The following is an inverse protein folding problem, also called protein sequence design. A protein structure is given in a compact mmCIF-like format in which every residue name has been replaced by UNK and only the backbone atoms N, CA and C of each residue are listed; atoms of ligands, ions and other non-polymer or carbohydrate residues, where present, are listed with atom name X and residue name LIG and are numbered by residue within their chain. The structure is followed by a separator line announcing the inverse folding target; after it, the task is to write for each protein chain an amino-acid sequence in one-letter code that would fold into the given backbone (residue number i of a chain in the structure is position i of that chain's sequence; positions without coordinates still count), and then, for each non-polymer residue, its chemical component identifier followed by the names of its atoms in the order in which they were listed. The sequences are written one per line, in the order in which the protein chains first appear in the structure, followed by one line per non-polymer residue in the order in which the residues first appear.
data_IF_237479971349
#
_entry.id   IF_237479971349
#
_cell.length_a   1.000
_cell.length_b   1.000
_cell.length_c   1.000
_cell.angle_alpha   90.00
_cell.angle_beta   90.00
_cell.angle_gamma   90.00
#
_symmetry.space_group_name_H-M   'P 1'
#
loop_
_entity.id
_entity.type
_entity.pdbx_description
1 polymer ?
#
# COMPACT_ATOMS: atom_id res chain seq x y z
N UNK A 1 -22.54 -0.17 -41.80
CA UNK A 1 -21.93 0.87 -40.10
C UNK A 1 -21.88 0.24 -38.75
N UNK A 2 -22.45 -0.81 -38.62
CA UNK A 2 -22.46 -1.69 -37.32
C UNK A 2 -21.12 -2.34 -36.81
N UNK A 3 -20.68 -2.51 -37.73
CA UNK A 3 -19.09 -3.30 -37.56
C UNK A 3 -17.98 -2.67 -36.97
N UNK A 4 -17.72 -1.49 -37.50
CA UNK A 4 -16.83 0.19 -36.65
C UNK A 4 -16.98 -0.06 -35.69
N UNK A 5 -18.31 0.39 -34.86
CA UNK A 5 -18.67 0.14 -33.89
C UNK A 5 -18.18 -1.29 -32.83
N UNK A 6 -18.41 -2.00 -33.19
CA UNK A 6 -18.22 -3.29 -32.23
C UNK A 6 -16.59 -3.49 -32.55
N UNK A 7 -15.74 -3.07 -33.47
CA UNK A 7 -14.55 -3.04 -33.41
C UNK A 7 -14.03 -2.31 -32.34
N UNK A 8 -14.58 -0.79 -32.23
CA UNK A 8 -14.27 0.43 -31.75
C UNK A 8 -14.40 -0.13 -30.07
N UNK A 9 -15.20 -0.78 -30.20
CA UNK A 9 -15.90 -1.13 -28.39
C UNK A 9 -15.02 -2.12 -28.24
N UNK A 10 -14.15 -3.40 -29.32
CA UNK A 10 -13.62 -3.87 -28.82
C UNK A 10 -12.10 -3.57 -28.61
N UNK A 11 -11.53 -2.26 -28.90
CA UNK A 11 -10.39 -1.91 -28.83
C UNK A 11 -10.60 -1.04 -27.44
N UNK A 12 -11.40 -0.42 -27.15
CA UNK A 12 -11.85 0.21 -26.08
C UNK A 12 -11.86 -0.73 -24.72
N UNK A 13 -12.52 -1.84 -24.88
CA UNK A 13 -12.11 -2.73 -24.05
C UNK A 13 -11.37 -3.80 -23.79
N UNK A 14 -10.31 -3.78 -25.07
CA UNK A 14 -8.64 -4.13 -24.80
C UNK A 14 -8.00 -2.87 -24.31
N UNK A 15 -8.43 -1.49 -24.22
CA UNK A 15 -7.46 -0.50 -23.56
C UNK A 15 -7.87 -0.73 -22.05
N UNK A 16 -8.71 -1.53 -21.33
CA UNK A 16 -9.15 -1.60 -20.09
C UNK A 16 -8.41 -3.06 -20.10
N UNK A 17 -7.96 -3.71 -20.65
CA UNK A 17 -6.83 -5.15 -20.51
C UNK A 17 -5.76 -4.74 -19.84
N UNK A 18 -6.50 -5.65 -18.96
CA UNK A 18 -5.17 -5.94 -17.78
C UNK A 18 -4.38 -5.35 -16.92
N UNK A 19 -5.15 -4.25 -16.15
CA UNK A 19 -4.42 -3.28 -14.94
C UNK A 19 -3.90 -4.20 -14.00
N UNK A 20 -4.24 -5.72 -13.92
CA UNK A 20 -3.30 -6.14 -13.32
C UNK A 20 -1.99 -6.70 -13.81
N UNK A 21 -1.89 -6.68 -15.19
CA UNK A 21 -0.84 -6.50 -16.41
C UNK A 21 0.32 -5.64 -15.76
N UNK A 22 -0.66 -4.28 -15.64
CA UNK A 22 -0.01 -3.23 -15.87
C UNK A 22 1.08 -3.37 -14.12
N UNK A 23 -0.10 -3.78 -13.34
CA UNK A 23 0.34 -3.64 -11.69
C UNK A 23 1.65 -4.49 -11.57
N UNK A 24 1.66 -5.88 -12.21
CA UNK A 24 2.65 -6.37 -12.05
C UNK A 24 4.33 -6.03 -12.57
N UNK A 25 3.97 -5.21 -13.32
CA UNK A 25 4.96 -4.54 -13.99
C UNK A 25 6.06 -3.49 -13.06
N UNK A 26 5.01 -3.31 -12.08
CA UNK A 26 5.85 -1.90 -11.14
C UNK A 26 6.56 -2.49 -10.64
N UNK A 27 7.76 -1.58 -10.28
CA UNK A 27 8.79 -2.39 -9.32
C UNK A 27 8.46 -2.34 -7.91
N UNK A 28 7.30 -1.37 -7.40
CA UNK A 28 7.09 -1.78 -6.16
C UNK A 28 6.39 -2.99 -5.98
N UNK A 29 5.61 -3.47 -7.13
CA UNK A 29 4.81 -5.11 -6.64
C UNK A 29 6.18 -5.98 -6.48
N UNK A 30 7.21 -6.32 -7.67
CA UNK A 30 8.54 -6.89 -7.66
C UNK A 30 8.30 -6.57 -6.35
N UNK A 31 9.05 -5.67 -5.47
CA UNK A 31 9.90 -6.05 -4.50
C UNK A 31 9.22 -6.12 -3.30
N UNK A 32 7.71 -5.55 -2.82
CA UNK A 32 6.75 -6.47 -2.36
C UNK A 32 7.08 -8.21 -2.40
N UNK A 33 6.73 -8.95 -3.92
CA UNK A 33 7.05 -10.00 -4.46
C UNK A 33 7.86 -10.55 -3.74
N UNK A 34 9.27 -10.08 -3.89
CA UNK A 34 10.62 -10.42 -3.43
C UNK A 34 10.27 -10.78 -1.78
N UNK A 35 10.00 -9.75 -1.07
CA UNK A 35 10.00 -9.85 -0.10
C UNK A 35 9.12 -11.14 0.99
N UNK A 36 7.86 -10.54 0.45
CA UNK A 36 6.85 -11.35 0.86
C UNK A 36 6.56 -12.83 0.37
N UNK A 37 7.04 -13.23 -1.03
CA UNK A 37 7.13 -14.40 -1.49
C UNK A 37 8.05 -15.36 -1.55
N UNK A 38 8.81 -15.04 -0.97
CA UNK A 38 10.18 -16.05 -0.35
C UNK A 38 10.35 -15.75 0.93
N UNK A 39 10.10 -15.51 1.84
CA UNK A 39 10.73 -14.77 3.39
C UNK A 39 9.85 -15.96 4.19
N UNK A 40 8.51 -15.91 4.15
CA UNK A 40 7.87 -16.38 5.63
C UNK A 40 6.17 -17.46 5.31
N UNK A 41 6.09 -18.50 4.87
CA UNK A 41 5.00 -18.85 5.19
C UNK A 41 3.70 -18.84 6.00
N UNK A 42 4.30 -17.53 6.72
CA UNK A 42 3.61 -17.40 8.27
C UNK A 42 2.87 -15.85 7.67
N UNK A 43 3.25 -15.35 6.97
CA UNK A 43 2.87 -13.91 6.59
C UNK A 43 0.89 -13.48 6.07
N UNK A 44 1.11 -15.11 5.43
CA UNK A 44 -0.84 -14.66 5.43
C UNK A 44 -1.57 -15.09 6.53
N UNK A 45 -0.93 -15.68 7.74
CA UNK A 45 -1.46 -15.17 8.81
C UNK A 45 -1.80 -13.87 9.66
N UNK A 46 -0.95 -13.09 8.99
CA UNK A 46 -0.64 -11.79 9.66
C UNK A 46 0.92 -11.74 9.17
N UNK A 47 1.09 -9.89 9.82
CA UNK A 47 2.78 -9.42 9.75
C UNK A 47 2.91 -9.37 11.20
N UNK A 48 3.79 -9.57 11.62
CA UNK A 48 4.78 -9.08 12.54
C UNK A 48 4.70 -7.71 13.03
N UNK A 49 5.16 -6.92 14.23
CA UNK A 49 4.72 -5.70 15.02
C UNK A 49 6.06 -4.66 13.97
N UNK A 50 7.23 -5.32 13.64
CA UNK A 50 8.00 -4.65 12.77
C UNK A 50 8.23 -5.13 11.30
N UNK A 51 7.53 -5.95 10.70
CA UNK A 51 7.47 -6.90 9.60
C UNK A 51 7.53 -5.62 8.26
N UNK A 52 7.15 -4.67 8.58
CA UNK A 52 7.25 -3.28 7.64
C UNK A 52 8.37 -2.66 7.95
N UNK A 53 8.87 -2.02 6.53
CA UNK A 53 9.69 -0.77 6.94
C UNK A 53 9.12 0.06 6.05
N UNK A 54 9.77 1.61 6.52
CA UNK A 54 8.99 2.69 5.66
C UNK A 54 8.97 2.69 3.87
N UNK A 55 10.29 1.98 3.70
CA UNK A 55 10.09 1.53 1.63
C UNK A 55 9.11 0.62 1.68
N UNK A 56 8.88 -0.40 2.52
CA UNK A 56 7.53 -1.32 2.30
C UNK A 56 6.04 -0.73 2.06
N UNK A 57 5.95 0.16 3.00
CA UNK A 57 4.68 1.24 3.38
C UNK A 57 4.46 2.26 2.34
N UNK A 58 5.64 2.85 1.69
CA UNK A 58 5.87 3.82 0.17
C UNK A 58 5.37 2.66 -1.07
N UNK A 59 5.32 1.40 -0.90
CA UNK A 59 5.40 0.46 -1.94
C UNK A 59 4.35 -0.03 -2.30
N UNK A 60 3.48 -0.21 -0.73
CA UNK A 60 2.25 -0.66 -0.51
C UNK A 60 1.44 0.71 -0.87
N UNK A 61 0.98 1.73 -0.41
CA UNK A 61 0.55 2.93 -1.05
C UNK A 61 0.60 2.99 -2.35
N UNK A 62 1.90 3.34 -3.27
CA UNK A 62 2.18 2.85 -4.63
C UNK A 62 1.10 1.76 -5.15
N UNK A 63 1.24 0.36 -5.04
CA UNK A 63 0.72 -0.50 -5.46
C UNK A 63 -0.59 -0.54 -4.90
N UNK A 64 -1.66 0.29 -3.83
CA UNK A 64 -2.67 0.58 -4.41
C UNK A 64 -3.45 1.70 -4.74
N UNK A 65 -2.41 3.14 -4.98
CA UNK A 65 -2.99 3.82 -6.00
C UNK A 65 -2.98 3.57 -7.33
N UNK A 66 -2.36 2.72 -8.22
CA UNK A 66 -1.97 2.38 -9.12
C UNK A 66 -3.85 1.38 -9.45
N UNK A 67 -3.38 0.12 -8.71
CA UNK A 67 -4.52 -0.23 -8.96
C UNK A 67 -5.57 -0.47 -8.37
N UNK A 68 -5.98 0.98 -7.78
CA UNK A 68 -7.44 1.63 -7.85
C UNK A 68 -7.73 2.80 -9.14
N UNK A 69 -6.56 2.67 -9.91
CA UNK A 69 -6.60 3.84 -10.81
C UNK A 69 -6.32 5.21 -10.53
N UNK A 70 -6.34 5.66 -8.80
CA UNK A 70 -5.98 6.57 -8.59
C UNK A 70 -4.29 7.33 -9.20
N UNK A 71 -4.14 8.73 -8.59
CA UNK A 71 -3.08 9.39 -8.75
C UNK A 71 -2.36 9.32 -7.54
N UNK A 72 -0.85 8.80 -7.36
CA UNK A 72 -0.29 8.61 -5.60
C UNK A 72 0.30 9.93 -5.35
N UNK A 73 0.11 11.03 -5.86
CA UNK A 73 0.29 12.09 -5.42
C UNK A 73 -0.27 12.39 -4.14
N UNK A 74 0.57 13.32 -3.16
CA UNK A 74 0.51 13.79 -1.61
C UNK A 74 -0.05 12.36 -1.11
N UNK A 75 0.25 11.03 -1.12
CA UNK A 75 -1.08 10.09 -0.06
C UNK A 75 0.35 9.37 0.39
N UNK A 76 2.17 9.71 0.30
CA UNK A 76 2.95 9.76 1.21
C UNK A 76 2.94 10.37 2.67
N UNK A 77 2.54 11.44 2.42
CA UNK A 77 2.25 12.38 3.83
C UNK A 77 1.87 11.58 5.64
N UNK A 78 1.03 10.81 4.96
CA UNK A 78 0.58 10.01 5.99
C UNK A 78 1.63 8.81 7.04
N UNK A 79 2.77 8.59 5.90
CA UNK A 79 3.99 7.83 6.15
C UNK A 79 4.29 8.86 7.04
N UNK A 80 5.02 9.87 6.41
CA UNK A 80 5.78 10.94 7.29
C UNK A 80 4.94 11.25 8.67
N UNK A 81 3.86 11.52 8.93
CA UNK A 81 3.18 12.10 10.11
C UNK A 81 3.44 10.52 11.30
N UNK A 82 3.45 9.22 10.18
CA UNK A 82 3.90 8.29 11.47
C UNK A 82 5.00 8.30 11.51
N UNK A 83 6.08 8.25 11.24
CA UNK A 83 7.49 8.80 11.16
C UNK A 83 7.93 10.02 11.90
N UNK A 84 6.74 11.16 12.25
CA UNK A 84 6.50 12.30 13.02
C UNK A 84 6.79 12.03 14.50
N UNK A 85 6.34 10.76 14.75
CA UNK A 85 6.75 10.17 16.29
C UNK A 85 8.49 9.53 16.75
N UNK A 86 8.54 9.31 15.67
CA UNK A 86 9.67 8.97 15.34
C UNK A 86 11.06 10.26 15.39
N UNK A 87 10.98 10.75 14.44
CA UNK A 87 11.85 12.15 14.20
C UNK A 87 11.83 12.98 15.54
N UNK A 88 11.67 12.91 16.36
CA UNK A 88 11.64 13.73 18.09
C UNK A 88 13.18 12.82 18.57
N UNK A 89 13.58 11.94 18.49
CA UNK A 89 15.34 11.76 19.07
C UNK A 89 15.79 11.17 18.02
N UNK A 90 16.45 11.63 16.93
CA UNK A 90 17.01 11.61 16.24
C UNK A 90 17.60 12.51 15.32
N UNK A 91 19.00 12.84 15.76
CA UNK A 91 19.87 13.63 14.57
C UNK A 91 19.81 12.92 13.11
N UNK A 92 18.62 13.54 12.49
CA UNK A 92 18.70 12.76 11.14
C UNK A 92 19.73 13.61 10.20
N UNK A 93 20.40 12.82 9.34
CA UNK A 93 21.29 13.00 8.16
C UNK A 93 20.38 13.91 7.49
N UNK A 94 20.62 14.89 6.76
CA UNK A 94 20.63 15.98 5.32
C UNK A 94 20.13 15.02 4.13
N UNK A 95 21.05 14.15 3.58
CA UNK A 95 19.73 12.69 3.39
C UNK A 95 18.76 12.73 3.61
N UNK A 96 18.36 12.18 4.89
CA UNK A 96 17.29 11.45 5.34
C UNK A 96 16.33 13.21 5.30
N UNK A 97 16.55 13.86 5.60
CA UNK A 97 15.59 15.07 5.67
C UNK A 97 14.71 15.50 4.05
N UNK A 98 16.11 14.94 3.63
CA UNK A 98 15.58 15.70 1.74
C UNK A 98 14.83 14.63 1.49
N UNK A 99 14.75 13.27 1.64
CA UNK A 99 13.78 12.12 1.29
C UNK A 99 12.43 12.36 2.19
N UNK A 100 12.78 12.60 3.30
CA UNK A 100 11.42 13.28 4.26
C UNK A 100 10.53 14.21 3.68
N UNK A 101 11.00 15.00 3.07
CA UNK A 101 10.39 16.21 2.10
C UNK A 101 10.04 15.98 0.96
N UNK A 102 10.52 15.23 0.42
CA UNK A 102 9.96 14.61 -0.88
C UNK A 102 8.59 13.82 -0.29
N UNK A 103 8.53 12.80 0.29
CA UNK A 103 7.73 12.13 0.99
C UNK A 103 6.79 13.11 1.54
N UNK A 104 6.73 14.22 1.75
CA UNK A 104 5.49 14.95 2.41
C UNK A 104 5.47 15.97 1.42
N UNK A 105 5.93 15.58 0.38
CA UNK A 105 5.43 16.53 -1.23
C UNK A 105 4.33 16.21 -1.71
N UNK A 106 2.97 17.22 -1.98
CA UNK A 106 2.35 16.32 -2.65
C UNK A 106 2.51 16.28 -3.73
N UNK A 107 3.36 16.61 -4.86
CA UNK A 107 4.07 15.92 -6.23
C UNK A 107 4.83 14.64 -5.94
N UNK A 108 4.71 13.86 -5.10
CA UNK A 108 6.13 12.75 -5.06
C UNK A 108 5.74 11.89 -5.51
N UNK A 109 6.46 11.62 -6.94
CA UNK A 109 6.31 10.05 -7.64
C UNK A 109 7.64 9.38 -7.02
N UNK A 110 7.18 8.20 -6.54
CA UNK A 110 7.87 6.97 -6.30
C UNK A 110 9.16 6.48 -6.78
N UNK A 111 9.39 7.17 -8.16
CA UNK A 111 10.48 7.18 -9.10
C UNK A 111 11.32 8.12 -8.94
N UNK A 112 11.60 9.47 -7.87
CA UNK A 112 11.83 10.64 -7.26
C UNK A 112 12.43 10.53 -6.29
N UNK A 113 12.03 8.90 -5.84
CA UNK A 113 12.47 8.61 -4.04
C UNK A 113 14.00 8.29 -4.33
N UNK A 114 15.04 8.33 -3.53
CA UNK A 114 16.64 7.42 -3.43
C UNK A 114 15.92 6.26 -2.46
N UNK A 115 15.57 5.13 -2.96
CA UNK A 115 15.16 4.11 -1.75
C UNK A 115 16.71 3.62 -2.11
N UNK A 116 17.85 3.65 -1.84
CA UNK A 116 19.04 3.11 -1.16
C UNK A 116 19.07 3.98 0.33
N UNK A 117 18.05 5.15 0.22
CA UNK A 117 18.57 6.07 1.39
C UNK A 117 18.05 5.31 2.65
N UNK A 118 18.83 5.52 3.47
CA UNK A 118 18.88 4.56 5.14
C UNK A 118 17.14 4.51 6.02
N UNK A 119 16.37 5.79 5.51
CA UNK A 119 15.12 5.83 5.67
C UNK A 119 14.06 4.57 5.32
N UNK A 120 14.26 4.57 4.13
CA UNK A 120 13.23 3.36 3.45
C UNK A 120 13.93 1.67 4.18
N UNK A 121 14.88 1.42 4.74
CA UNK A 121 15.30 0.14 5.74
C UNK A 121 14.86 0.39 7.28
N UNK A 122 14.51 2.09 7.70
CA UNK A 122 13.72 1.93 8.91
C UNK A 122 12.63 0.94 9.44
N UNK A 123 12.06 -0.07 10.51
CA UNK A 123 11.27 -0.79 10.80
C UNK A 123 10.03 -0.03 11.18
N UNK A 124 9.13 -0.21 11.13
CA UNK A 124 7.50 0.76 11.55
C UNK A 124 7.45 -0.25 12.94
N UNK A 125 6.85 0.44 13.54
CA UNK A 125 6.06 -0.58 14.82
C UNK A 125 4.70 -0.18 14.42
N UNK A 126 3.91 -1.77 13.85
CA UNK A 126 2.76 -1.70 13.60
C UNK A 126 1.67 -1.49 14.75
N UNK A 127 2.03 -1.66 16.33
CA UNK A 127 1.39 -1.55 16.97
C UNK A 127 0.73 0.08 17.37
N UNK A 128 1.64 0.89 17.29
CA UNK A 128 2.00 2.50 17.47
C UNK A 128 0.82 3.10 15.94
N UNK A 129 0.55 2.58 14.83
CA UNK A 129 0.11 2.42 13.95
C UNK A 129 -1.56 2.23 14.16
N UNK A 130 -1.26 0.71 14.59
CA UNK A 130 -2.77 0.09 14.91
C UNK A 130 -3.92 0.84 16.10
N UNK A 131 -3.00 1.08 16.87
CA UNK A 131 -3.72 1.69 18.48
C UNK A 131 -3.83 3.24 18.35
N UNK A 132 -5.30 3.43 18.62
CA UNK A 132 -6.04 4.78 18.93
C UNK A 132 -5.80 5.85 17.95
N UNK A 133 -5.17 5.70 16.37
CA UNK A 133 -5.05 6.71 15.21
C UNK A 133 -5.76 6.37 14.19
N UNK A 134 -6.54 6.47 13.06
CA UNK A 134 -7.38 6.04 12.53
C UNK A 134 -6.61 6.37 11.05
N UNK A 135 -5.08 6.60 11.34
CA UNK A 135 -3.82 6.62 10.62
C UNK A 135 -4.02 5.72 8.92
N UNK A 136 -5.72 5.85 8.36
CA UNK A 136 -5.07 5.32 6.93
C UNK A 136 -4.11 5.92 5.90
N UNK A 137 -3.50 4.69 5.61
CA UNK A 137 -2.37 4.95 4.61
C UNK A 137 -2.87 5.82 3.39
N UNK A 138 -4.41 5.87 3.09
CA UNK A 138 -5.06 6.53 2.19
C UNK A 138 -6.17 6.93 2.27
N UNK A 139 -6.53 8.61 2.10
CA UNK A 139 -8.03 9.20 2.97
C UNK A 139 -9.20 8.22 2.27
N UNK A 140 -9.83 7.86 2.42
CA UNK A 140 -11.67 7.86 2.28
C UNK A 140 -12.04 9.09 1.13
N UNK A 141 -12.96 8.49 -0.05
CA UNK A 141 -13.50 7.58 0.12
C UNK A 141 -13.49 5.89 -0.57
N UNK A 142 -12.24 5.07 0.13
CA UNK A 142 -11.82 4.28 -0.54
C UNK A 142 -10.35 4.32 0.13
N UNK A 143 -10.18 3.92 1.33
CA UNK A 143 -8.90 3.63 2.13
C UNK A 143 -8.36 2.58 2.14
N UNK A 144 -7.18 2.80 2.53
CA UNK A 144 -5.71 1.88 2.80
C UNK A 144 -5.83 1.90 4.38
N UNK A 145 -5.63 0.92 5.31
CA UNK A 145 -5.50 1.09 6.78
C UNK A 145 -4.94 -0.09 6.96
N UNK A 146 -3.47 -0.05 7.62
CA UNK A 146 -3.34 -1.49 8.82
C UNK A 146 -4.18 -1.54 9.92
N UNK A 147 -4.33 -2.71 10.20
CA UNK A 147 -4.86 -2.97 11.73
C UNK A 147 -4.65 -4.76 12.07
N UNK A 148 -4.55 -4.20 13.72
CA UNK A 148 -4.71 -5.79 14.38
C UNK A 148 -5.42 -6.88 14.08
N UNK A 149 -5.23 -8.01 14.09
CA UNK A 149 -6.20 -8.90 13.86
C UNK A 149 -6.46 -9.76 15.47
N UNK A 150 -7.72 -9.67 15.12
CA UNK A 150 -8.31 -9.75 16.62
C UNK A 150 -8.82 -11.57 16.72
N UNK A 151 -8.22 -12.13 17.50
CA UNK A 151 -8.92 -13.57 17.97
C UNK A 151 -10.96 -13.62 17.82
N UNK A 152 -10.89 -15.02 18.01
CA UNK A 152 -12.32 -15.12 17.82
C UNK A 152 -13.15 -14.29 19.23
N UNK A 153 -12.39 -14.52 19.94
CA UNK A 153 -12.44 -14.08 21.76
C UNK A 153 -12.51 -12.70 21.68
N UNK A 154 -12.15 -12.04 20.91
CA UNK A 154 -12.00 -10.17 20.72
C UNK A 154 -10.93 -10.08 21.06
N UNK A 155 -9.61 -10.86 21.72
CA UNK A 155 -8.08 -10.69 22.22
C UNK A 155 -7.89 -9.94 20.78
N UNK A 156 -6.43 -9.13 20.84
CA UNK A 156 -5.69 -8.44 19.77
C UNK A 156 -4.69 -9.90 19.95
N UNK A 157 -4.13 -9.99 19.11
CA UNK A 157 -3.64 -11.22 18.55
C UNK A 157 -1.78 -10.79 18.07
N UNK A 158 -1.48 -9.77 18.49
CA UNK A 158 -0.01 -8.72 18.15
C UNK A 158 0.58 -9.21 16.55
N UNK A 159 -0.71 -9.51 15.69
CA UNK A 159 -0.42 -9.66 14.34
C UNK A 159 -1.07 -8.63 13.55
N UNK A 160 -0.81 -7.92 12.44
CA UNK A 160 -0.88 -7.05 11.61
C UNK A 160 -1.93 -7.79 9.87
N UNK A 161 -2.59 -6.60 9.60
CA UNK A 161 -3.19 -6.81 8.24
C UNK A 161 -3.35 -6.03 7.58
N UNK A 162 -3.07 -5.69 6.51
CA UNK A 162 -3.70 -4.52 5.29
C UNK A 162 -5.56 -4.57 5.34
N UNK A 163 -6.32 -3.91 5.92
CA UNK A 163 -7.38 -3.52 5.40
C UNK A 163 -7.71 -2.56 4.07
N UNK A 164 -8.35 -2.71 3.45
CA UNK A 164 -9.16 -2.34 2.16
C UNK A 164 -10.35 -1.53 2.20
N UNK A 165 -10.84 -0.81 2.70
CA UNK A 165 -12.14 -0.28 2.68
C UNK A 165 -12.17 0.18 0.86
N UNK A 166 -13.38 -0.14 0.35
CA UNK A 166 -14.02 0.94 -0.57
C UNK A 166 -15.29 0.63 -0.69
N UNK A 167 -15.68 1.73 -0.45
CA UNK A 167 -17.26 1.75 -0.35
C UNK A 167 -17.90 1.36 -2.20
N UNK A 168 -17.20 1.19 -2.53
CA UNK A 168 -17.34 0.65 -4.40
C UNK A 168 -16.95 -0.54 -4.76
N UNK A 169 -16.50 -1.70 -3.51
CA UNK A 169 -16.63 -3.07 -3.11
C UNK A 169 -17.87 -3.82 -4.19
N UNK A 170 -18.91 -3.20 -4.24
CA UNK A 170 -20.33 -3.77 -4.86
C UNK A 170 -19.90 -3.42 -6.41
N UNK A 171 -18.64 -3.24 -6.64
CA UNK A 171 -18.26 -2.93 -8.58
C UNK A 171 -16.96 -3.80 -8.62
N UNK A 172 -16.92 -3.75 -10.17
CA UNK A 172 -15.60 -4.75 -10.55
C UNK A 172 -14.45 -4.11 -10.60
N UNK A 173 -14.30 -3.20 -9.69
CA UNK A 173 -12.51 -2.11 -9.76
C UNK A 173 -12.07 -2.91 -8.19
N UNK A 174 -13.03 -3.38 -7.45
CA UNK A 174 -12.22 -3.47 -6.17
C UNK A 174 -11.41 -5.24 -5.92
N UNK A 175 -11.82 -6.05 -7.28
CA UNK A 175 -11.17 -7.41 -7.48
C UNK A 175 -9.33 -6.97 -7.73
N UNK A 176 -8.95 -6.13 -8.25
CA UNK A 176 -7.31 -6.16 -9.06
C UNK A 176 -7.37 -5.52 -7.54
N UNK A 177 -7.41 -4.48 -6.71
CA UNK A 177 -6.65 -4.43 -5.53
C UNK A 177 -6.36 -5.43 -4.71
N UNK A 178 -7.24 -6.13 -3.88
CA UNK A 178 -7.16 -7.36 -3.16
C UNK A 178 -6.24 -8.34 -3.56
N UNK A 179 -6.38 -8.52 -5.15
CA UNK A 179 -5.31 -9.81 -6.11
C UNK A 179 -3.91 -9.49 -5.80
N UNK A 180 -3.89 -8.01 -6.34
CA UNK A 180 -2.73 -7.52 -6.51
C UNK A 180 -1.80 -7.80 -4.96
N UNK A 181 -2.13 -7.20 -3.75
CA UNK A 181 -1.66 -7.94 -2.82
C UNK A 181 -1.58 -9.42 -2.37
N UNK A 182 -2.91 -10.35 -2.50
CA UNK A 182 -2.87 -11.50 -2.33
C UNK A 182 -1.43 -12.40 -3.24
N UNK A 183 -1.45 -11.69 -4.56
CA UNK A 183 -0.13 -11.72 -5.15
C UNK A 183 1.17 -11.41 -4.95
N UNK A 184 1.32 -10.49 -4.36
CA UNK A 184 2.61 -9.99 -3.81
C UNK A 184 2.84 -11.15 -2.00
N UNK A 185 2.24 -11.29 -1.78
CA UNK A 185 2.09 -12.46 -0.48
C UNK A 185 1.68 -11.82 0.98
N UNK A 186 0.64 -10.50 0.90
CA UNK A 186 0.73 -9.10 1.66
C UNK A 186 -0.55 -10.12 2.32
N UNK A 187 -1.13 -10.37 3.60
CA UNK A 187 -2.16 -10.17 4.09
C UNK A 187 -3.37 -9.06 4.33
N UNK A 188 -4.25 -9.56 3.79
CA UNK A 188 -5.34 -8.23 2.88
C UNK A 188 -6.60 -9.20 3.35
N UNK A 189 -7.32 -8.11 4.20
CA UNK A 189 -8.60 -7.81 4.17
C UNK A 189 -9.87 -7.38 3.40
N UNK A 190 -11.07 -7.21 3.32
CA UNK A 190 -11.82 -6.06 2.75
C UNK A 190 -13.02 -6.04 3.64
N UNK A 191 -12.93 -4.84 4.07
CA UNK A 191 -13.92 -4.12 4.80
C UNK A 191 -14.98 -4.41 4.08
N UNK A 192 -15.80 -4.95 3.99
CA UNK A 192 -17.28 -5.38 3.32
C UNK A 192 -18.46 -4.67 4.59
N UNK A 193 -18.82 -3.40 4.46
CA UNK A 193 -19.70 -3.01 5.50
C UNK A 193 -21.29 -2.79 4.70
#
# INVERSE_FOLDING_TARGET
MEEAKDWLTKILHRKAKDKLGTVRELDAFKRLQVKFAQGNPNVRAGLGQSDLTVGDLVDIVHLYAVSSGSQTQGRYREIVQMLGGLSANQNLEETVNSELAKLNSVSADPKDLDRENPLYSIAVDLSLIASDNPFELTHYPGGLKIAELIEQNKQPKGMYTLVVHDRQQKTEKAKPIKQAFEEVGLPVRSNIG
#
